data_IF_697180686070
#
_entry.id   IF_697180686070
#
_cell.length_a   1.000
_cell.length_b   1.000
_cell.length_c   1.000
_cell.angle_alpha   90.00
_cell.angle_beta   90.00
_cell.angle_gamma   90.00
#
_symmetry.space_group_name_H-M   'P 1'
#
loop_
_entity.id
_entity.type
_entity.pdbx_description
1 polymer ?
#
# COMPACT_ATOMS: atom_id res chain seq x y z
N UNK A 1 9.63 16.16 46.57
CA UNK A 1 8.14 15.90 45.66
C UNK A 1 7.75 16.04 45.19
N UNK A 2 7.49 17.06 44.41
CA UNK A 2 7.13 17.41 43.02
C UNK A 2 7.58 17.64 41.91
N UNK A 3 9.09 17.02 42.09
CA UNK A 3 10.14 16.82 41.43
C UNK A 3 9.86 15.46 40.70
N UNK A 4 9.76 14.40 41.76
CA UNK A 4 9.28 12.96 41.07
C UNK A 4 8.50 13.05 40.75
N UNK A 5 7.34 13.23 41.48
CA UNK A 5 5.89 13.15 40.27
C UNK A 5 6.18 13.42 39.06
N UNK A 6 6.84 14.92 38.77
CA UNK A 6 6.84 14.88 37.48
C UNK A 6 7.84 14.42 36.58
N UNK A 7 8.82 14.04 36.91
CA UNK A 7 9.89 12.69 36.44
C UNK A 7 8.94 11.63 36.31
N UNK A 8 8.37 10.78 37.07
CA UNK A 8 7.56 10.02 36.93
C UNK A 8 6.56 10.08 35.91
N UNK A 9 5.79 11.23 35.83
CA UNK A 9 4.79 11.41 34.33
C UNK A 9 5.60 11.53 33.63
N UNK A 10 6.82 12.17 33.25
CA UNK A 10 7.44 12.28 31.91
C UNK A 10 8.07 10.96 31.71
N UNK A 11 8.36 9.94 32.32
CA UNK A 11 8.93 8.91 32.00
C UNK A 11 7.52 7.95 31.38
N UNK A 12 6.29 7.96 31.94
CA UNK A 12 5.37 7.36 31.66
C UNK A 12 4.51 7.76 30.36
N UNK A 13 5.19 9.12 30.04
CA UNK A 13 4.53 9.71 28.68
C UNK A 13 5.49 9.48 27.62
N UNK A 14 6.78 9.08 28.14
CA UNK A 14 7.92 9.05 27.05
C UNK A 14 7.40 6.74 26.74
N UNK A 15 7.31 6.12 27.80
CA UNK A 15 7.33 5.20 27.40
C UNK A 15 6.09 4.60 26.78
N UNK A 16 4.53 5.11 26.91
CA UNK A 16 2.97 5.17 26.40
C UNK A 16 3.61 5.96 24.71
N UNK A 17 4.49 6.67 24.59
CA UNK A 17 4.43 7.08 23.01
C UNK A 17 5.43 6.09 22.74
N UNK A 18 6.43 5.29 22.82
CA UNK A 18 7.45 4.04 22.41
C UNK A 18 6.52 3.12 22.17
N UNK A 19 5.60 2.62 22.96
CA UNK A 19 4.30 1.92 23.11
C UNK A 19 3.67 2.70 21.32
N UNK A 20 3.23 3.00 21.54
CA UNK A 20 2.47 3.86 20.28
C UNK A 20 3.09 3.94 19.34
N UNK A 21 3.93 4.33 18.96
CA UNK A 21 5.20 4.07 17.89
C UNK A 21 5.17 2.97 17.14
N UNK A 22 5.68 1.77 18.15
CA UNK A 22 5.69 0.27 17.93
C UNK A 22 4.12 -0.18 17.03
N UNK A 23 3.44 -0.22 17.58
CA UNK A 23 2.39 -0.45 17.68
C UNK A 23 1.80 -0.04 16.10
N UNK A 24 1.49 1.45 16.73
CA UNK A 24 1.94 2.19 14.78
C UNK A 24 2.05 0.97 13.41
N UNK A 25 3.83 1.39 13.74
CA UNK A 25 4.60 0.60 12.93
C UNK A 25 4.24 -0.69 12.44
N UNK A 26 3.67 -1.50 13.83
CA UNK A 26 3.64 -2.74 13.04
C UNK A 26 2.17 -2.78 12.35
N UNK A 27 0.97 -1.84 12.72
CA UNK A 27 -0.18 -1.96 11.89
C UNK A 27 -0.09 -1.47 10.36
N UNK A 28 1.08 -0.22 10.17
CA UNK A 28 1.32 -0.27 9.08
C UNK A 28 2.38 -1.44 8.24
N UNK A 29 2.69 -1.66 8.80
CA UNK A 29 3.63 -3.26 7.90
C UNK A 29 2.30 -4.01 7.33
N UNK A 30 1.25 -4.63 8.65
CA UNK A 30 0.57 -5.72 8.25
C UNK A 30 -0.60 -5.02 6.99
N UNK A 31 -1.23 -3.55 7.13
CA UNK A 31 -1.84 -3.32 6.22
C UNK A 31 -1.26 -3.30 4.84
N UNK A 32 0.48 -3.15 4.85
CA UNK A 32 1.07 -3.42 3.60
C UNK A 32 1.13 -4.42 3.25
N UNK A 33 1.42 -5.50 3.97
CA UNK A 33 1.78 -7.06 4.01
C UNK A 33 0.34 -7.29 3.36
N UNK A 34 -0.29 -6.88 3.84
CA UNK A 34 -2.05 -7.52 3.20
C UNK A 34 -2.36 -6.96 1.59
N UNK A 35 -1.86 -5.77 1.34
CA UNK A 35 -2.10 -5.40 0.04
C UNK A 35 -1.34 -6.23 -0.99
N UNK A 36 0.02 -6.81 -0.28
CA UNK A 36 0.96 -7.28 -1.00
C UNK A 36 0.31 -8.84 -1.46
N UNK A 37 -0.29 -9.18 -0.40
CA UNK A 37 -0.61 -10.57 -0.45
C UNK A 37 -1.91 -10.73 -1.57
N UNK A 38 -2.51 -9.42 -1.23
CA UNK A 38 -4.11 -9.71 -2.41
C UNK A 38 -2.99 -9.57 -3.27
N UNK A 39 -2.50 -8.71 -3.65
CA UNK A 39 -2.24 -8.68 -5.38
C UNK A 39 -1.50 -9.52 -5.57
N UNK A 40 -0.81 -10.78 -5.06
CA UNK A 40 -0.38 -11.89 -5.62
C UNK A 40 -1.02 -12.94 -5.78
N UNK A 41 -2.18 -12.92 -4.62
CA UNK A 41 -3.47 -13.92 -4.75
C UNK A 41 -4.26 -13.26 -6.37
N UNK A 42 -4.19 -11.98 -6.59
CA UNK A 42 -4.89 -11.61 -7.75
C UNK A 42 -4.06 -12.01 -8.99
N UNK A 43 -2.62 -11.69 -9.09
CA UNK A 43 -2.22 -12.01 -9.87
C UNK A 43 -2.11 -13.61 -10.64
N UNK A 44 -2.08 -14.59 -9.08
CA UNK A 44 -2.59 -16.02 -9.43
C UNK A 44 -3.83 -16.51 -10.34
N UNK A 45 -4.95 -15.76 -9.52
CA UNK A 45 -6.31 -15.67 -10.03
C UNK A 45 -6.12 -15.33 -11.47
N UNK A 46 -5.28 -14.41 -12.19
CA UNK A 46 -5.46 -14.04 -13.71
C UNK A 46 -4.47 -14.74 -14.18
N UNK A 47 -3.85 -15.68 -14.05
CA UNK A 47 -3.14 -16.45 -14.41
C UNK A 47 -1.68 -16.09 -14.70
N UNK A 48 -0.90 -14.98 -14.50
CA UNK A 48 -0.57 -13.73 -14.76
C UNK A 48 1.13 -14.26 -13.82
N UNK A 49 2.22 -14.93 -13.98
CA UNK A 49 3.39 -15.75 -13.14
C UNK A 49 4.21 -14.85 -13.47
N UNK A 50 5.06 -14.41 -14.24
CA UNK A 50 6.26 -13.05 -14.70
C UNK A 50 5.50 -12.20 -14.94
N UNK A 51 5.82 -10.63 -14.69
CA UNK A 51 5.56 -9.67 -14.73
C UNK A 51 6.85 -9.00 -14.05
N UNK A 52 6.83 -7.63 -14.88
CA UNK A 52 7.28 -6.42 -14.16
C UNK A 52 6.46 -5.17 -13.96
N UNK A 53 6.66 -4.45 -12.58
CA UNK A 53 5.90 -3.18 -12.05
C UNK A 53 7.00 -2.20 -12.50
N UNK A 54 5.97 -1.32 -13.11
CA UNK A 54 6.45 -0.36 -14.21
C UNK A 54 6.16 0.51 -13.44
N UNK A 55 5.46 0.87 -12.55
CA UNK A 55 5.28 2.09 -11.56
C UNK A 55 3.97 1.69 -10.40
N UNK A 56 4.42 1.74 -9.22
CA UNK A 56 3.83 1.49 -8.22
C UNK A 56 3.42 2.84 -7.45
N UNK A 57 2.32 3.03 -6.77
CA UNK A 57 1.95 3.88 -5.81
C UNK A 57 1.03 3.17 -4.80
N UNK A 58 1.62 3.61 -3.43
CA UNK A 58 1.33 2.81 -2.18
C UNK A 58 0.46 3.65 -1.33
N UNK A 59 -0.19 3.85 -0.40
CA UNK A 59 -0.53 4.90 0.13
C UNK A 59 -1.36 3.83 1.40
N UNK A 60 -0.42 3.92 2.75
CA UNK A 60 -1.40 2.98 3.95
C UNK A 60 -1.90 3.68 4.56
N UNK A 61 -3.47 3.07 5.01
CA UNK A 61 -4.16 3.94 5.48
C UNK A 61 -4.66 3.97 6.76
N UNK A 62 -5.23 4.23 7.75
CA UNK A 62 -5.84 3.90 9.21
C UNK A 62 -7.35 3.76 9.19
N UNK A 63 -7.45 3.32 10.26
CA UNK A 63 -9.13 3.29 11.20
C UNK A 63 -10.15 4.08 9.90
N UNK A 64 -9.85 5.04 9.84
CA UNK A 64 -10.97 5.88 8.88
C UNK A 64 -10.67 5.79 7.38
N UNK A 65 -9.50 5.19 6.84
CA UNK A 65 -9.30 5.44 5.62
C UNK A 65 -8.68 3.97 4.90
N UNK A 66 -9.13 3.70 3.73
CA UNK A 66 -8.71 2.58 3.22
C UNK A 66 -6.97 2.68 2.70
N UNK A 67 -6.21 1.59 2.87
CA UNK A 67 -5.36 1.27 2.23
C UNK A 67 -5.23 0.77 0.66
N UNK A 68 -4.26 1.49 0.07
CA UNK A 68 -4.43 1.69 -1.41
C UNK A 68 -3.50 1.26 -2.53
N UNK A 69 -3.16 0.39 -3.20
CA UNK A 69 -2.17 0.11 -4.15
C UNK A 69 -2.47 -0.11 -5.36
N UNK A 70 -1.98 0.84 -5.85
CA UNK A 70 -1.72 1.06 -7.21
C UNK A 70 -0.58 0.64 -8.34
N UNK A 71 -0.74 -0.13 -9.27
CA UNK A 71 0.63 -0.55 -9.81
C UNK A 71 0.24 -0.63 -11.52
N UNK A 72 1.43 -0.08 -11.76
CA UNK A 72 1.46 -0.61 -13.71
C UNK A 72 1.83 -1.39 -13.78
N UNK A 73 1.68 -2.58 -14.64
CA UNK A 73 2.27 -3.99 -14.48
C UNK A 73 2.37 -4.19 -16.35
N UNK A 74 3.77 -4.69 -16.55
CA UNK A 74 3.76 -5.23 -18.28
C UNK A 74 4.04 -6.91 -17.35
N UNK A 75 3.41 -7.86 -18.60
CA UNK A 75 2.99 -9.54 -18.12
C UNK A 75 4.24 -9.48 -18.78
N UNK A 76 5.01 -10.99 -19.48
CA UNK A 76 5.70 -11.50 -19.61
C UNK A 76 5.48 -11.85 -21.15
N UNK A 77 3.67 -11.50 -21.37
CA UNK A 77 3.38 -11.68 -23.07
C UNK A 77 3.27 -9.86 -23.77
N UNK A 78 3.81 -9.55 -23.12
CA UNK A 78 3.82 -7.86 -23.78
C UNK A 78 2.64 -6.94 -23.57
N UNK A 79 1.59 -7.90 -22.55
CA UNK A 79 0.54 -6.84 -22.22
C UNK A 79 0.18 -5.82 -21.22
N UNK A 80 -0.07 -4.67 -20.85
CA UNK A 80 0.27 -3.39 -19.92
C UNK A 80 -1.24 -3.79 -19.29
N UNK A 81 -0.93 -4.00 -17.54
CA UNK A 81 -2.33 -3.94 -16.91
C UNK A 81 -2.22 -3.16 -15.73
N UNK A 82 -3.43 -2.32 -15.01
CA UNK A 82 -3.45 -1.33 -14.39
C UNK A 82 -4.19 -1.97 -13.05
N UNK A 83 -3.64 -2.32 -12.05
CA UNK A 83 -3.52 -3.12 -10.74
C UNK A 83 -4.15 -1.89 -9.48
N UNK A 84 -5.02 -2.01 -9.20
CA UNK A 84 -6.00 -0.96 -7.98
C UNK A 84 -6.41 -1.95 -7.21
N UNK A 85 -6.15 -1.64 -6.10
CA UNK A 85 -6.35 -2.47 -4.88
C UNK A 85 -6.99 -1.48 -3.49
N UNK A 86 -8.11 -0.76 -3.17
CA UNK A 86 -8.39 -0.36 -1.27
C UNK A 86 -8.97 -1.07 -0.79
N UNK A 87 -8.48 -1.38 0.58
CA UNK A 87 -8.38 -2.25 1.44
C UNK A 87 -10.12 -2.76 1.76
N UNK A 88 -11.11 -1.60 1.64
CA UNK A 88 -12.56 -2.29 1.52
C UNK A 88 -12.88 -2.36 0.05
N UNK A 89 -12.42 -2.63 -0.83
CA UNK A 89 -12.91 -3.02 -1.96
C UNK A 89 -12.28 -4.39 -2.46
N UNK A 90 -12.80 -4.93 -3.61
CA UNK A 90 -12.09 -5.89 -4.18
C UNK A 90 -11.06 -5.46 -5.27
N UNK A 91 -10.01 -5.85 -5.26
CA UNK A 91 -9.27 -6.01 -6.58
C UNK A 91 -9.29 -5.46 -7.79
N UNK A 92 -9.27 -4.56 -8.40
CA UNK A 92 -9.55 -4.44 -9.88
C UNK A 92 -8.27 -4.54 -10.85
N UNK A 93 -8.10 -4.98 -12.00
CA UNK A 93 -7.07 -5.19 -12.82
C UNK A 93 -7.94 -4.78 -14.56
N UNK A 94 -7.14 -4.15 -14.84
CA UNK A 94 -7.41 -3.05 -16.18
C UNK A 94 -6.57 -3.22 -17.20
N UNK A 95 -6.67 -4.20 -18.32
CA UNK A 95 -5.74 -3.80 -19.01
C UNK A 95 -5.67 -2.69 -19.93
N UNK A 96 -4.60 -2.16 -20.27
CA UNK A 96 -3.65 -1.04 -20.57
C UNK A 96 -3.71 -1.09 -22.10
N UNK A 97 -3.33 -0.36 -23.05
CA UNK A 97 -2.14 0.18 -24.28
C UNK A 97 -0.77 0.66 -23.69
N UNK A 98 -0.01 0.23 -24.61
CA UNK A 98 1.36 0.38 -24.48
C UNK A 98 0.97 2.56 -24.26
N UNK A 99 0.65 2.73 -24.71
CA UNK A 99 0.32 4.38 -24.94
C UNK A 99 -0.37 4.35 -23.45
N UNK A 100 -1.42 4.32 -22.84
CA UNK A 100 -1.68 4.40 -21.99
C UNK A 100 -1.01 4.24 -20.83
N UNK A 101 -0.23 3.10 -20.50
CA UNK A 101 0.47 2.45 -19.64
C UNK A 101 1.58 4.05 -19.32
N UNK A 102 2.31 4.23 -20.63
CA UNK A 102 3.22 5.15 -20.57
C UNK A 102 3.10 6.36 -20.16
N UNK A 103 2.45 6.96 -20.16
CA UNK A 103 1.38 7.76 -19.56
C UNK A 103 1.14 7.86 -18.60
N UNK A 104 0.19 7.05 -18.04
CA UNK A 104 0.11 6.48 -16.24
C UNK A 104 1.71 6.40 -16.13
N UNK A 105 2.94 6.18 -16.35
CA UNK A 105 3.57 5.81 -15.55
C UNK A 105 4.36 7.12 -15.53
N UNK A 106 4.52 8.13 -16.05
CA UNK A 106 4.71 9.55 -16.63
C UNK A 106 4.52 10.57 -15.41
N UNK A 107 2.91 10.41 -15.33
CA UNK A 107 2.11 11.03 -14.79
C UNK A 107 1.83 10.59 -13.03
N UNK A 108 0.81 11.32 -12.56
CA UNK A 108 0.05 10.54 -11.86
C UNK A 108 -0.58 9.32 -11.75
N UNK A 109 -0.23 8.47 -10.90
CA UNK A 109 -1.03 7.04 -10.60
C UNK A 109 -2.13 7.06 -10.19
N UNK A 110 -3.41 6.34 -10.81
CA UNK A 110 -5.13 6.70 -10.18
C UNK A 110 -5.65 7.76 -11.66
N UNK A 111 -4.67 8.43 -12.64
CA UNK A 111 -5.45 9.01 -13.32
C UNK A 111 -6.27 8.28 -14.01
N UNK A 112 -7.54 8.29 -13.66
CA UNK A 112 -8.69 7.62 -14.46
C UNK A 112 -8.29 7.78 -16.64
N UNK A 113 -7.86 7.00 -16.47
CA UNK A 113 -8.23 6.60 -18.43
C UNK A 113 -9.32 7.64 -18.75
#
# INVERSE_FOLDING_TARGET
MRTSALVILLISYAVLMVVFFKLNARNNRRRRESLYEAFETAMRQHGIRTFEIIKERIHIGNNFRPSELHRILLDDTGHYFLYMHASNAQPTLTPLTEERALQAAQGEMGIQA
#
